data_IF_582568367367
#
_entry.id   IF_582568367367
#
_cell.length_a   1.000
_cell.length_b   1.000
_cell.length_c   1.000
_cell.angle_alpha   90.00
_cell.angle_beta   90.00
_cell.angle_gamma   90.00
#
_symmetry.space_group_name_H-M   'P 1'
#
loop_
_entity.id
_entity.type
_entity.pdbx_description
1 polymer ?
#
# COMPACT_ATOMS: atom_id res chain seq x y z
N UNK A 1 -35.77 6.59 21.72
CA UNK A 1 -34.20 6.90 21.24
C UNK A 1 -33.68 5.52 20.99
N UNK A 2 -33.50 4.81 19.52
CA UNK A 2 -33.93 3.37 18.91
C UNK A 2 -32.33 3.34 19.47
N UNK A 3 -32.36 1.79 20.11
CA UNK A 3 -30.69 0.97 20.03
C UNK A 3 -30.18 0.91 19.07
N UNK A 4 -28.99 1.18 18.54
CA UNK A 4 -28.12 0.86 17.54
C UNK A 4 -27.92 -0.92 17.08
N UNK A 5 -28.40 -1.61 16.34
CA UNK A 5 -28.12 -3.02 16.27
C UNK A 5 -26.47 -2.90 16.16
N UNK A 6 -26.26 -3.54 17.09
CA UNK A 6 -24.36 -3.62 17.23
C UNK A 6 -24.02 -4.24 16.08
N UNK A 7 -24.06 -5.64 15.48
CA UNK A 7 -24.14 -6.53 14.91
C UNK A 7 -23.66 -5.16 13.40
N UNK A 8 -25.13 -4.78 12.86
CA UNK A 8 -24.90 -3.76 11.86
C UNK A 8 -23.95 -2.96 11.88
N UNK A 9 -23.76 -2.16 13.17
CA UNK A 9 -22.44 -1.10 13.03
C UNK A 9 -21.29 -1.84 12.70
N UNK A 10 -20.96 -2.60 13.78
CA UNK A 10 -19.56 -3.46 13.00
C UNK A 10 -20.01 -3.81 11.72
N UNK A 11 -20.59 -4.54 10.72
CA UNK A 11 -20.34 -4.84 9.58
C UNK A 11 -20.46 -3.21 8.92
N UNK A 12 -20.91 -2.36 8.93
CA UNK A 12 -20.81 -0.94 8.36
C UNK A 12 -19.32 -0.30 8.79
N UNK A 13 -18.55 -0.48 9.84
CA UNK A 13 -17.28 0.07 10.24
C UNK A 13 -16.41 -0.54 9.87
N UNK A 14 -16.37 -1.88 9.93
CA UNK A 14 -15.75 -3.28 9.20
C UNK A 14 -15.41 -2.61 7.23
N UNK A 15 -17.02 -2.21 6.94
CA UNK A 15 -16.65 -2.25 5.19
C UNK A 15 -16.14 -0.79 4.65
N UNK A 16 -16.27 0.41 6.03
CA UNK A 16 -15.49 1.66 5.79
C UNK A 16 -14.13 1.16 5.98
N UNK A 17 -13.30 0.62 6.95
CA UNK A 17 -12.05 0.35 7.25
C UNK A 17 -11.51 -0.45 5.99
N UNK A 18 -12.09 -1.38 5.42
CA UNK A 18 -11.90 -2.02 4.05
C UNK A 18 -12.02 -1.00 3.12
N UNK A 19 -12.66 0.02 2.60
CA UNK A 19 -12.77 1.05 1.37
C UNK A 19 -11.36 1.98 1.60
N UNK A 20 -11.11 2.48 3.13
CA UNK A 20 -10.14 2.95 3.66
C UNK A 20 -8.83 2.33 3.32
N UNK A 21 -8.61 1.28 3.29
CA UNK A 21 -7.90 0.17 3.37
C UNK A 21 -7.25 0.20 1.36
N UNK A 22 -8.33 0.13 0.70
CA UNK A 22 -8.61 -0.01 -0.67
C UNK A 22 -7.96 1.34 -1.55
N UNK A 23 -8.44 2.30 -0.88
CA UNK A 23 -7.85 3.54 -1.06
C UNK A 23 -6.37 3.96 -1.33
N UNK A 24 -6.19 3.32 -0.09
CA UNK A 24 -4.71 3.99 0.39
C UNK A 24 -3.86 2.81 -0.04
N UNK A 25 -3.77 1.87 -0.77
CA UNK A 25 -3.09 0.55 -1.44
C UNK A 25 -3.47 1.06 -3.17
N UNK A 26 -4.79 1.31 -3.36
CA UNK A 26 -5.06 1.61 -4.65
C UNK A 26 -3.83 3.10 -5.21
N UNK A 27 -3.76 3.84 -4.36
CA UNK A 27 -3.18 5.23 -4.44
C UNK A 27 -1.43 4.07 -4.32
N UNK A 28 -1.21 3.80 -3.62
CA UNK A 28 0.22 3.20 -3.54
C UNK A 28 0.74 2.04 -4.81
N UNK A 29 -0.54 1.64 -5.90
CA UNK A 29 -0.01 0.57 -6.38
C UNK A 29 -0.05 1.72 -7.94
N UNK A 30 -0.78 2.45 -8.12
CA UNK A 30 -0.76 3.74 -9.03
C UNK A 30 0.98 4.24 -9.06
N UNK A 31 1.09 4.28 -7.66
CA UNK A 31 2.80 5.69 -7.64
C UNK A 31 3.54 3.91 -8.05
N UNK A 32 3.49 2.88 -7.84
CA UNK A 32 4.27 2.19 -7.72
C UNK A 32 4.76 2.05 -9.21
N UNK A 33 3.50 1.79 -10.00
CA UNK A 33 3.75 1.61 -11.77
C UNK A 33 4.19 2.89 -12.21
N UNK A 34 3.98 4.10 -11.71
CA UNK A 34 4.58 5.75 -12.61
C UNK A 34 5.49 5.39 -12.23
N UNK A 35 6.23 5.41 -11.37
CA UNK A 35 7.71 5.29 -10.55
C UNK A 35 8.84 4.53 -11.10
N UNK A 36 7.96 3.23 -11.58
CA UNK A 36 8.74 2.77 -12.18
C UNK A 36 9.19 0.78 -10.92
N UNK A 37 8.49 1.06 -9.87
CA UNK A 37 9.48 0.27 -8.48
C UNK A 37 8.68 -0.98 -8.83
N UNK A 38 8.05 -1.47 -9.34
CA UNK A 38 7.17 -2.92 -9.23
C UNK A 38 7.73 -3.18 -10.48
N UNK A 39 8.29 -2.65 -11.64
CA UNK A 39 9.43 -3.02 -12.28
C UNK A 39 10.78 -3.04 -12.28
N UNK A 40 11.35 -2.25 -11.92
CA UNK A 40 12.64 -2.57 -11.07
C UNK A 40 12.75 -3.73 -10.17
N UNK A 41 11.59 -3.91 -9.04
CA UNK A 41 11.69 -5.06 -8.53
C UNK A 41 11.41 -6.63 -9.19
N UNK A 42 10.84 -6.61 -10.17
CA UNK A 42 10.49 -7.74 -10.94
C UNK A 42 11.69 -7.72 -11.99
N UNK A 43 12.26 -7.42 -12.36
CA UNK A 43 13.59 -7.02 -12.96
C UNK A 43 14.91 -7.78 -12.20
N UNK A 44 14.98 -6.63 -11.00
CA UNK A 44 16.16 -6.69 -9.73
C UNK A 44 15.82 -8.08 -8.66
N UNK A 45 14.62 -8.43 -8.63
CA UNK A 45 14.24 -9.46 -7.89
C UNK A 45 14.43 -8.70 -5.84
N UNK A 46 14.96 -9.67 -5.15
CA UNK A 46 14.66 -9.11 -3.26
C UNK A 46 15.72 -7.93 -3.67
N UNK A 47 15.60 -6.92 -3.48
CA UNK A 47 16.33 -5.50 -2.98
C UNK A 47 15.85 -4.70 -1.81
N UNK A 48 16.26 -4.57 -1.11
CA UNK A 48 16.79 -2.92 -0.15
C UNK A 48 16.03 -2.00 -0.66
N UNK A 49 15.63 -1.09 -0.01
CA UNK A 49 14.55 0.54 -0.20
C UNK A 49 15.70 1.62 -0.86
N UNK A 50 17.15 1.58 -0.13
CA UNK A 50 18.55 2.21 -1.24
C UNK A 50 18.72 1.31 -2.27
N UNK A 51 18.79 0.28 -2.71
CA UNK A 51 18.96 -0.21 -4.27
C UNK A 51 17.76 0.29 -4.89
N UNK A 52 16.51 -0.11 -4.57
CA UNK A 52 15.63 -0.30 -5.38
C UNK A 52 15.13 1.60 -5.75
N UNK A 53 15.63 2.73 -4.65
CA UNK A 53 15.51 3.94 -4.35
C UNK A 53 17.11 4.89 -5.65
N UNK A 54 17.77 3.84 -5.73
CA UNK A 54 18.69 4.14 -6.47
C UNK A 54 18.26 3.66 -7.86
N UNK A 55 17.97 2.90 -7.88
CA UNK A 55 17.42 2.32 -9.38
C UNK A 55 16.87 3.12 -10.10
N UNK A 56 15.68 3.89 -9.24
CA UNK A 56 14.53 4.32 -10.02
C UNK A 56 14.75 5.58 -9.79
N UNK A 57 16.04 6.07 -9.37
CA UNK A 57 15.80 8.07 -9.01
C UNK A 57 14.94 8.64 -8.05
N UNK A 58 14.40 7.59 -7.26
CA UNK A 58 13.24 8.12 -6.25
C UNK A 58 14.08 8.36 -4.70
N UNK A 59 13.65 8.71 -4.15
CA UNK A 59 14.03 9.10 -2.16
C UNK A 59 14.10 7.79 -1.03
N UNK A 60 15.12 7.27 -0.75
CA UNK A 60 14.96 5.93 -0.13
C UNK A 60 13.77 6.23 0.97
N UNK A 61 13.72 7.14 1.75
CA UNK A 61 13.07 7.19 3.02
C UNK A 61 11.14 7.14 2.11
N UNK A 62 11.15 8.04 0.69
CA UNK A 62 9.92 7.45 0.61
C UNK A 62 9.45 6.36 0.09
N UNK A 63 10.41 5.26 -0.58
CA UNK A 63 10.39 4.14 -0.95
C UNK A 63 10.27 2.82 -0.07
N UNK A 64 10.90 3.36 1.31
CA UNK A 64 10.87 2.73 2.57
C UNK A 64 9.28 2.66 2.98
N UNK A 65 8.67 3.82 3.00
CA UNK A 65 7.01 3.91 3.45
C UNK A 65 6.47 2.91 2.34
N UNK A 66 6.78 3.51 1.26
CA UNK A 66 5.98 2.87 0.05
C UNK A 66 6.11 0.74 0.51
N UNK A 67 7.60 1.08 0.36
CA UNK A 67 7.98 -0.84 0.53
C UNK A 67 6.64 -1.48 1.69
N UNK A 68 6.39 -0.79 3.00
CA UNK A 68 6.12 -1.28 4.15
C UNK A 68 4.46 -1.23 4.12
N UNK A 69 3.95 -0.15 3.10
CA UNK A 69 2.23 0.08 2.53
C UNK A 69 2.75 -1.31 2.08
N UNK A 70 3.21 -2.02 0.85
CA UNK A 70 3.06 -2.88 -0.39
C UNK A 70 2.98 -3.82 0.31
N UNK A 71 3.96 -4.38 1.37
CA UNK A 71 4.08 -5.69 2.35
C UNK A 71 3.15 -5.46 3.22
N UNK A 72 2.30 -4.66 3.83
CA UNK A 72 1.20 -5.06 4.73
C UNK A 72 -0.13 -5.43 3.48
N UNK A 73 0.10 -4.72 2.11
CA UNK A 73 -1.21 -4.99 1.59
C UNK A 73 -1.16 -6.36 0.68
N UNK A 74 0.33 -7.16 0.91
CA UNK A 74 0.62 -8.14 0.86
C UNK A 74 0.90 -8.29 -1.31
N UNK A 75 1.64 -7.81 -1.93
CA UNK A 75 2.20 -6.86 -3.25
C UNK A 75 3.25 -7.45 -3.04
N UNK A 76 4.23 -7.32 -1.90
CA UNK A 76 5.76 -7.20 -1.91
C UNK A 76 6.65 -8.12 -0.65
#
# INVERSE_FOLDING_TARGET
>A
MSEANQEKLDAFLGKMVGDLGAIATGAGVLLGDRLGLFKALREGGKMTAAELSTRTGTQERLVREWLSGQAAAGYV
#
